data_IF_811095198626
#
_entry.id   IF_811095198626
#
_cell.length_a   1.000
_cell.length_b   1.000
_cell.length_c   1.000
_cell.angle_alpha   90.00
_cell.angle_beta   90.00
_cell.angle_gamma   90.00
#
_symmetry.space_group_name_H-M   'P 1'
#
loop_
_entity.id
_entity.type
_entity.pdbx_description
1 polymer ?
#
# COMPACT_ATOMS: atom_id res chain seq x y z
N UNK A 1 -17.13 -18.82 -1.64
CA UNK A 1 -16.35 -19.04 -2.59
C UNK A 1 -14.78 -19.15 -2.02
N UNK A 2 -13.60 -20.12 -2.47
CA UNK A 2 -12.39 -20.19 -2.36
C UNK A 2 -11.85 -19.66 -2.78
N UNK A 3 -10.41 -19.25 -2.24
CA UNK A 3 -9.32 -18.80 -3.08
C UNK A 3 -9.00 -19.79 -4.26
N UNK A 4 -8.97 -20.70 -4.36
CA UNK A 4 -8.50 -21.94 -5.56
C UNK A 4 -9.56 -21.43 -6.56
N UNK A 5 -11.07 -20.92 -6.21
CA UNK A 5 -11.98 -21.21 -7.10
C UNK A 5 -11.48 -19.53 -7.18
N UNK A 6 -11.18 -18.62 -6.80
CA UNK A 6 -11.04 -17.24 -7.55
C UNK A 6 -9.83 -17.01 -8.43
N UNK A 7 -8.59 -17.70 -8.00
CA UNK A 7 -7.46 -17.80 -9.14
C UNK A 7 -8.23 -18.50 -10.13
N UNK A 8 -8.70 -19.75 -10.41
CA UNK A 8 -9.04 -20.21 -11.86
C UNK A 8 -10.28 -19.00 -12.39
N UNK A 9 -11.00 -18.62 -12.11
CA UNK A 9 -11.89 -17.72 -12.62
C UNK A 9 -10.99 -16.67 -12.85
N UNK A 10 -9.98 -15.92 -12.03
CA UNK A 10 -8.96 -14.82 -13.17
C UNK A 10 -8.32 -15.43 -14.05
N UNK A 11 -7.62 -16.95 -13.96
CA UNK A 11 -7.00 -17.11 -14.93
C UNK A 11 -7.36 -17.83 -16.30
N UNK A 12 -8.95 -17.88 -15.74
CA UNK A 12 -9.61 -18.08 -16.92
C UNK A 12 -9.86 -16.43 -18.11
N UNK A 13 -9.83 -15.93 -17.17
CA UNK A 13 -10.46 -13.90 -17.89
C UNK A 13 -8.96 -13.57 -18.19
N UNK A 14 -8.19 -13.84 -17.63
CA UNK A 14 -6.50 -13.69 -18.78
C UNK A 14 -6.25 -13.84 -19.48
N UNK A 15 -6.88 -15.42 -19.83
CA UNK A 15 -6.61 -16.31 -20.86
C UNK A 15 -7.48 -16.22 -21.86
N UNK A 16 -8.71 -15.87 -21.36
CA UNK A 16 -10.25 -15.89 -22.62
C UNK A 16 -10.28 -14.38 -22.82
N UNK A 17 -10.02 -13.71 -21.80
CA UNK A 17 -10.19 -12.06 -22.71
C UNK A 17 -12.09 -11.42 -22.24
N UNK A 18 -12.35 -12.26 -21.82
CA UNK A 18 -14.66 -12.39 -21.63
C UNK A 18 -14.79 -11.06 -21.33
N UNK A 19 -14.09 -10.20 -21.02
CA UNK A 19 -14.46 -8.74 -20.41
C UNK A 19 -13.41 -7.83 -21.47
N UNK A 20 -14.01 -6.91 -22.53
CA UNK A 20 -13.13 -6.05 -23.22
C UNK A 20 -11.71 -5.14 -22.34
N UNK A 21 -12.38 -4.52 -21.33
CA UNK A 21 -11.74 -3.77 -20.45
C UNK A 21 -9.73 -4.67 -20.22
N UNK A 22 -10.04 -6.11 -20.13
CA UNK A 22 -9.50 -6.74 -20.38
C UNK A 22 -8.35 -6.58 -21.04
N UNK A 23 -8.88 -7.10 -22.27
CA UNK A 23 -7.91 -6.77 -23.20
C UNK A 23 -7.40 -5.96 -23.39
N UNK A 24 -8.11 -4.63 -23.16
CA UNK A 24 -7.66 -3.20 -23.48
C UNK A 24 -6.01 -2.75 -22.39
N UNK A 25 -6.26 -3.38 -20.86
CA UNK A 25 -5.11 -3.44 -19.98
C UNK A 25 -4.33 -4.51 -20.72
N UNK A 26 -4.45 -5.49 -20.93
CA UNK A 26 -3.32 -6.36 -21.51
C UNK A 26 -2.54 -6.32 -22.68
N UNK A 27 -3.13 -5.21 -23.68
CA UNK A 27 -2.63 -4.55 -24.32
C UNK A 27 -1.59 -4.02 -24.08
N UNK A 28 -1.14 -3.03 -22.87
CA UNK A 28 -0.37 -1.90 -22.47
C UNK A 28 0.59 -2.97 -21.05
N UNK A 29 -0.10 -3.81 -20.39
CA UNK A 29 0.74 -3.99 -19.25
C UNK A 29 0.55 -5.68 -19.43
N UNK A 30 1.63 -6.44 -18.75
CA UNK A 30 1.43 -7.57 -18.80
C UNK A 30 1.63 -7.85 -16.94
N UNK A 31 0.82 -8.94 -16.47
CA UNK A 31 0.41 -9.52 -15.27
C UNK A 31 1.70 -10.11 -15.06
N UNK A 32 2.29 -10.33 -13.90
CA UNK A 32 3.47 -11.31 -13.57
C UNK A 32 3.07 -12.73 -13.50
N UNK A 33 3.64 -13.77 -13.92
CA UNK A 33 3.73 -14.98 -13.31
C UNK A 33 4.78 -15.81 -12.88
N UNK A 34 4.46 -17.15 -12.28
CA UNK A 34 5.61 -17.97 -11.67
C UNK A 34 5.14 -19.03 -12.08
N UNK A 35 5.77 -19.86 -12.98
CA UNK A 35 5.74 -21.19 -13.31
C UNK A 35 4.40 -21.49 -14.14
N UNK A 36 4.34 -20.52 -14.78
CA UNK A 36 2.89 -20.04 -15.84
C UNK A 36 1.62 -20.30 -15.39
N UNK A 37 1.96 -19.65 -14.23
CA UNK A 37 0.52 -19.19 -13.22
C UNK A 37 0.59 -17.65 -13.04
N UNK A 38 -0.61 -17.47 -12.86
CA UNK A 38 -0.22 -15.73 -12.59
C UNK A 38 -0.45 -15.61 -11.20
N UNK A 39 0.42 -14.77 -10.99
CA UNK A 39 0.96 -14.17 -9.34
C UNK A 39 -0.13 -13.57 -8.96
N UNK A 40 -0.85 -13.94 -7.43
CA UNK A 40 -2.30 -13.11 -6.75
C UNK A 40 -1.05 -12.63 -5.55
N UNK A 41 -0.90 -11.63 -5.49
CA UNK A 41 -0.39 -10.68 -4.26
C UNK A 41 -1.16 -10.65 -2.83
N UNK A 42 -2.43 -10.39 -3.43
CA UNK A 42 -3.61 -10.52 -1.82
C UNK A 42 -4.92 -10.61 -2.92
N UNK A 43 -5.64 -11.84 -2.04
CA UNK A 43 -7.67 -11.81 -2.35
C UNK A 43 -7.79 -11.30 -0.76
N UNK A 44 -8.44 -9.88 -1.17
CA UNK A 44 -8.81 -9.69 0.24
C UNK A 44 -10.33 -9.61 -0.20
N UNK A 45 -10.84 -10.02 1.25
CA UNK A 45 -11.83 -10.36 1.57
C UNK A 45 -12.75 -9.20 3.02
N UNK A 46 -11.92 -8.31 3.12
CA UNK A 46 -12.52 -7.61 4.28
C UNK A 46 -13.52 -6.58 4.11
N UNK A 47 -14.16 -6.31 3.03
CA UNK A 47 -15.10 -6.45 2.69
C UNK A 47 -16.61 -6.88 2.75
N UNK A 48 -17.84 -5.69 3.07
CA UNK A 48 -18.87 -6.64 3.71
C UNK A 48 -19.70 -6.75 2.43
N UNK A 49 -19.66 -6.20 1.33
CA UNK A 49 -20.46 -6.07 -0.06
C UNK A 49 -20.61 -7.57 -0.93
N UNK A 50 -19.72 -8.47 -0.45
CA UNK A 50 -19.80 -10.33 -1.09
C UNK A 50 -19.15 -9.84 -2.36
N UNK A 51 -18.16 -9.03 -2.59
CA UNK A 51 -17.30 -8.62 -3.63
C UNK A 51 -16.11 -8.83 -2.73
N UNK A 52 -14.71 -9.53 -3.48
CA UNK A 52 -13.45 -9.65 -3.31
C UNK A 52 -12.41 -9.13 -4.07
N UNK A 53 -11.68 -8.62 -3.89
CA UNK A 53 -10.73 -7.98 -5.35
C UNK A 53 -9.18 -9.30 -4.52
N UNK A 54 -8.88 -9.65 -6.45
CA UNK A 54 -7.64 -10.18 -6.18
C UNK A 54 -6.82 -8.99 -6.41
N UNK A 55 -5.45 -8.65 -6.23
CA UNK A 55 -4.23 -8.02 -6.45
C UNK A 55 -3.33 -8.72 -7.35
N UNK A 56 -3.20 -8.36 -8.33
CA UNK A 56 -2.01 -8.95 -9.52
C UNK A 56 -0.87 -8.14 -9.88
N UNK A 57 0.03 -8.77 -9.42
CA UNK A 57 1.35 -7.51 -9.91
C UNK A 57 1.08 -7.15 -11.19
N UNK A 58 1.99 -6.32 -11.85
CA UNK A 58 2.20 -5.78 -13.05
C UNK A 58 3.55 -5.58 -13.37
N UNK A 59 4.26 -6.26 -14.50
CA UNK A 59 5.74 -6.38 -14.72
C UNK A 59 6.18 -4.96 -14.95
N UNK A 60 7.53 -4.64 -14.71
CA UNK A 60 7.99 -3.23 -14.40
C UNK A 60 7.32 -2.18 -14.12
N UNK A 61 5.87 -2.43 -13.21
CA UNK A 61 5.31 -1.86 -12.68
C UNK A 61 5.10 -1.41 -11.34
N UNK A 62 4.31 -0.51 -10.22
CA UNK A 62 4.30 -0.95 -9.27
C UNK A 62 2.94 -1.03 -8.51
N UNK A 63 1.67 -0.56 -9.37
CA UNK A 63 0.51 -0.69 -9.10
C UNK A 63 0.06 -1.89 -9.69
N UNK A 64 -0.97 -2.32 -9.26
CA UNK A 64 -1.51 -3.73 -9.44
C UNK A 64 -2.68 -3.85 -10.19
N UNK A 65 -3.22 -4.78 -10.78
CA UNK A 65 -4.33 -5.34 -11.58
C UNK A 65 -5.34 -5.52 -10.35
N UNK A 66 -6.60 -5.02 -10.34
CA UNK A 66 -7.33 -5.21 -9.45
C UNK A 66 -8.57 -6.06 -9.85
N UNK A 67 -8.65 -7.21 -9.71
CA UNK A 67 -9.98 -7.86 -10.31
C UNK A 67 -11.10 -8.28 -8.90
N UNK A 68 -12.01 -7.53 -9.22
CA UNK A 68 -13.53 -7.49 -8.85
C UNK A 68 -14.18 -8.71 -8.63
N UNK A 69 -14.52 -9.92 -7.71
CA UNK A 69 -15.44 -10.89 -8.25
C UNK A 69 -16.24 -10.92 -7.20
N UNK A 70 -17.32 -10.95 -7.65
CA UNK A 70 -19.25 -11.40 -6.95
C UNK A 70 -18.97 -12.46 -6.59
N UNK A 71 -18.96 -12.84 -5.14
CA UNK A 71 -18.81 -14.03 -4.33
C UNK A 71 -20.06 -14.90 -4.59
N UNK A 72 -21.52 -14.23 -4.87
CA UNK A 72 -22.88 -15.03 -5.08
C UNK A 72 -22.75 -15.40 -6.43
N UNK A 73 -22.63 -14.67 -7.66
CA UNK A 73 -23.11 -14.80 -8.65
C UNK A 73 -21.54 -15.52 -9.25
N UNK A 74 -20.43 -16.10 -8.37
CA UNK A 74 -19.39 -16.71 -8.68
C UNK A 74 -18.64 -16.16 -10.42
N UNK A 75 -18.51 -14.76 -10.22
CA UNK A 75 -18.05 -14.19 -11.79
C UNK A 75 -17.31 -12.92 -11.44
N UNK A 76 -16.08 -12.91 -12.04
CA UNK A 76 -15.65 -11.06 -12.54
C UNK A 76 -16.48 -9.82 -13.31
N UNK A 77 -16.55 -9.33 -11.81
CA UNK A 77 -17.42 -7.95 -12.78
C UNK A 77 -17.01 -7.10 -13.44
N UNK A 78 -15.26 -7.08 -13.01
CA UNK A 78 -14.40 -5.65 -13.39
C UNK A 78 -13.33 -6.35 -13.30
N UNK A 79 -12.13 -5.13 -14.14
CA UNK A 79 -10.98 -5.12 -13.78
C UNK A 79 -10.61 -4.12 -13.78
N UNK A 80 -9.73 -3.34 -13.31
CA UNK A 80 -9.22 -2.34 -12.98
C UNK A 80 -7.88 -2.16 -12.89
N UNK A 81 -7.26 -1.02 -12.55
CA UNK A 81 -5.96 -0.85 -11.46
C UNK A 81 -5.90 -0.01 -10.30
N UNK A 82 -5.65 -0.80 -9.15
CA UNK A 82 -5.29 -0.13 -7.63
C UNK A 82 -3.64 -0.12 -7.84
N UNK A 83 -3.88 1.20 -7.20
CA UNK A 83 -2.43 2.31 -7.11
C UNK A 83 -1.18 1.60 -6.08
N UNK A 84 -0.43 1.41 -6.07
CA UNK A 84 0.13 1.06 -4.85
C UNK A 84 0.35 1.81 -3.92
N UNK A 85 -0.02 1.68 -2.39
CA UNK A 85 0.14 2.37 -1.33
C UNK A 85 0.76 1.72 -0.67
N UNK A 86 1.81 2.50 -0.20
CA UNK A 86 2.67 2.38 1.23
C UNK A 86 2.29 3.92 2.01
N UNK A 87 1.61 3.49 3.37
CA UNK A 87 0.76 4.03 4.17
C UNK A 87 1.79 3.58 6.00
N UNK A 88 2.85 4.54 6.23
CA UNK A 88 3.46 3.73 7.13
C UNK A 88 3.63 5.24 8.29
N UNK A 89 3.98 4.87 9.12
CA UNK A 89 4.12 5.90 10.21
C UNK A 89 6.07 5.95 10.15
N UNK A 90 6.59 7.26 10.60
CA UNK A 90 7.76 7.39 10.45
C UNK A 90 7.97 8.89 11.51
N UNK A 91 9.44 8.27 12.16
CA UNK A 91 9.94 9.09 12.75
C UNK A 91 11.67 9.70 11.84
N UNK A 92 11.49 10.74 12.41
CA UNK A 92 13.18 11.26 11.95
C UNK A 92 14.05 11.79 12.64
N UNK A 93 14.99 11.77 13.44
CA UNK A 93 15.46 13.21 13.52
C UNK A 93 17.80 13.18 13.35
N UNK A 94 17.75 14.38 13.26
CA UNK A 94 19.32 14.34 13.06
C UNK A 94 20.18 14.69 13.93
N UNK A 95 19.43 14.58 15.06
CA UNK A 95 20.53 14.68 16.56
C UNK A 95 20.26 13.17 17.65
N UNK A 96 19.26 12.57 17.60
CA UNK A 96 18.97 11.29 18.52
C UNK A 96 19.55 10.52 17.53
N UNK A 97 19.92 9.27 18.07
CA UNK A 97 20.23 8.12 17.62
C UNK A 97 18.99 7.12 17.50
N UNK A 98 18.96 6.04 16.74
CA UNK A 98 18.15 5.14 16.78
C UNK A 98 17.43 4.49 18.26
N UNK A 99 18.37 4.02 19.10
CA UNK A 99 18.07 3.77 20.28
C UNK A 99 17.40 4.89 20.92
N UNK A 100 17.88 5.78 21.42
CA UNK A 100 17.08 7.23 21.51
C UNK A 100 15.60 7.14 21.36
N UNK A 101 15.20 7.05 20.11
CA UNK A 101 14.03 7.20 19.17
C UNK A 101 12.98 5.86 19.59
N UNK A 102 13.90 4.56 19.99
CA UNK A 102 13.12 3.30 19.68
C UNK A 102 13.20 3.42 21.45
N UNK A 103 13.73 4.22 22.30
CA UNK A 103 13.46 4.03 23.66
C UNK A 103 11.80 5.01 24.31
N UNK A 104 11.07 5.88 23.01
CA UNK A 104 9.87 6.60 23.51
C UNK A 104 9.09 5.72 23.57
N UNK A 105 8.83 4.71 22.28
CA UNK A 105 7.95 3.77 22.49
C UNK A 105 8.12 2.25 22.82
N UNK A 106 7.06 1.71 22.96
CA UNK A 106 7.02 0.08 23.00
C UNK A 106 6.89 -0.71 22.15
N UNK A 107 6.05 0.21 20.79
CA UNK A 107 6.35 -0.41 19.30
C UNK A 107 7.06 -0.90 18.55
N UNK A 108 7.38 -2.38 17.99
CA UNK A 108 8.24 -2.28 17.29
C UNK A 108 8.56 -2.08 15.48
N UNK A 109 9.76 -1.54 15.60
CA UNK A 109 9.97 -0.83 14.25
C UNK A 109 9.76 -2.48 12.63
N UNK A 110 9.17 -1.95 11.92
CA UNK A 110 10.04 -2.26 10.72
C UNK A 110 10.60 -1.73 10.19
N UNK A 111 11.28 -0.88 9.97
CA UNK A 111 12.24 -0.32 9.80
C UNK A 111 13.27 0.55 10.24
N UNK A 112 14.61 1.12 10.51
CA UNK A 112 15.40 1.74 11.12
C UNK A 112 16.50 1.70 10.76
N UNK A 113 17.47 2.89 10.39
CA UNK A 113 18.70 3.19 10.41
C UNK A 113 18.92 4.29 11.25
N UNK A 114 20.07 3.93 11.68
CA UNK A 114 21.09 5.25 12.34
C UNK A 114 21.98 6.28 11.06
N UNK A 115 21.60 7.95 11.62
CA UNK A 115 22.83 8.66 11.13
C UNK A 115 24.07 8.20 11.00
N UNK A 116 24.66 8.15 9.75
CA UNK A 116 25.70 7.17 9.36
C UNK A 116 26.07 6.13 8.91
N UNK A 117 24.75 5.72 9.14
CA UNK A 117 24.71 4.09 8.62
C UNK A 117 24.80 3.93 6.88
N UNK A 118 25.28 2.98 6.42
CA UNK A 118 25.66 3.16 5.06
C UNK A 118 24.17 2.64 4.43
N UNK A 119 23.53 3.45 3.29
CA UNK A 119 22.50 2.91 2.73
C UNK A 119 22.53 1.63 1.75
N UNK A 120 21.64 1.14 1.46
CA UNK A 120 21.75 -0.06 0.97
C UNK A 120 22.19 -0.57 -0.69
N UNK A 121 21.81 0.69 -1.16
CA UNK A 121 22.98 1.07 -2.18
C UNK A 121 24.12 1.36 -2.15
N UNK A 122 24.76 1.15 -1.22
CA UNK A 122 26.15 1.39 -0.79
C UNK A 122 27.11 2.54 -1.16
N UNK A 123 26.98 3.46 -1.38
CA UNK A 123 26.98 4.78 -2.19
C UNK A 123 27.16 5.80 -1.00
N UNK A 124 26.33 5.98 -0.09
CA UNK A 124 26.23 7.32 0.71
C UNK A 124 25.78 6.54 2.03
N UNK A 125 25.76 7.49 3.24
CA UNK A 125 26.17 7.15 4.43
C UNK A 125 23.80 7.99 4.35
N UNK A 126 23.45 7.37 5.46
CA UNK A 126 22.09 7.99 6.02
C UNK A 126 22.22 9.42 6.99
N UNK A 127 21.90 10.46 6.96
CA UNK A 127 22.14 11.75 6.92
C UNK A 127 21.17 12.14 8.32
N UNK A 128 20.47 11.33 8.79
CA UNK A 128 19.22 10.94 9.79
C UNK A 128 19.47 9.96 10.52
N UNK A 129 18.98 9.66 12.17
CA UNK A 129 18.19 8.20 12.25
C UNK A 129 16.55 8.09 12.07
N UNK A 130 16.51 7.28 11.46
CA UNK A 130 14.49 7.01 11.45
C UNK A 130 14.54 5.64 11.64
N UNK A 131 13.55 6.02 12.10
CA UNK A 131 12.12 4.91 13.02
C UNK A 131 11.05 4.75 12.10
N UNK A 132 10.46 3.54 11.48
CA UNK A 132 9.31 3.42 10.90
C UNK A 132 8.63 2.17 11.44
N UNK A 133 7.00 2.26 11.10
CA UNK A 133 6.41 1.27 11.43
C UNK A 133 5.28 1.23 10.50
N UNK A 134 5.47 -0.12 9.68
CA UNK A 134 4.31 -0.48 8.26
C UNK A 134 3.35 -1.84 8.68
N UNK A 135 2.55 -1.84 9.38
CA UNK A 135 1.93 -2.96 9.61
C UNK A 135 0.94 -3.42 8.67
N UNK A 136 0.82 -2.94 7.74
CA UNK A 136 0.05 -3.67 6.31
C UNK A 136 1.09 -3.16 5.23
N UNK A 137 2.02 -4.77 4.73
CA UNK A 137 3.13 -4.39 3.77
C UNK A 137 2.24 -4.83 2.62
N UNK A 138 0.94 -5.68 2.34
CA UNK A 138 0.60 -6.07 1.43
C UNK A 138 -0.26 -5.04 0.25
N UNK A 139 -0.83 -5.79 -1.09
CA UNK A 139 -1.62 -4.59 -1.33
C UNK A 139 -2.75 -4.12 -0.72
N UNK A 140 -3.54 -3.21 -1.01
CA UNK A 140 -4.42 -2.62 -0.10
C UNK A 140 -4.95 -1.48 -0.14
N UNK A 141 -6.32 -0.92 -0.10
CA UNK A 141 -6.69 0.57 -0.37
C UNK A 141 -6.16 1.30 0.69
N UNK A 142 -5.81 2.68 0.44
CA UNK A 142 -5.27 3.87 1.31
C UNK A 142 -6.06 3.66 2.47
N UNK A 143 -6.90 3.90 2.42
CA UNK A 143 -8.48 3.97 3.71
C UNK A 143 -8.28 2.80 4.78
N UNK A 144 -8.04 1.47 4.41
CA UNK A 144 -7.88 0.07 4.84
C UNK A 144 -6.25 0.20 5.80
N UNK A 145 -5.27 0.78 4.81
CA UNK A 145 -4.06 1.01 5.26
C UNK A 145 -3.65 1.76 6.73
N UNK A 146 -4.66 3.12 6.16
CA UNK A 146 -4.36 4.01 6.88
C UNK A 146 -5.27 3.44 8.46
N UNK A 147 -6.11 3.20 8.88
CA UNK A 147 -6.81 2.38 9.50
C UNK A 147 -6.12 1.67 10.16
N UNK A 148 -5.17 0.46 9.43
CA UNK A 148 -4.82 -0.10 10.18
C UNK A 148 -3.50 0.02 10.97
N UNK A 149 -2.78 1.03 10.57
CA UNK A 149 -1.76 2.02 10.70
C UNK A 149 -2.02 2.52 11.71
N UNK A 150 -3.20 3.49 12.25
CA UNK A 150 -3.99 4.39 13.14
C UNK A 150 -4.33 3.47 14.45
N UNK A 151 -4.49 2.14 14.01
CA UNK A 151 -4.90 1.22 14.70
C UNK A 151 -3.70 0.20 16.15
N UNK A 152 -2.70 0.31 15.11
CA UNK A 152 -1.51 -0.18 15.48
C UNK A 152 -0.42 0.71 16.70
N UNK A 153 -0.72 1.98 15.90
CA UNK A 153 0.00 2.94 16.62
C UNK A 153 -0.90 3.71 18.19
N UNK A 154 -2.12 3.48 18.11
CA UNK A 154 -3.21 3.87 19.29
C UNK A 154 -3.12 2.29 20.39
N UNK A 155 -1.75 1.73 20.13
CA UNK A 155 -1.56 0.44 21.38
C UNK A 155 -0.30 1.03 22.09
N UNK A 156 0.44 2.09 22.06
CA UNK A 156 1.18 2.84 22.21
C UNK A 156 0.79 4.85 22.14
N UNK A 157 -0.03 4.87 22.60
CA UNK A 157 -0.42 6.86 22.22
C UNK A 157 0.75 7.83 22.91
N UNK A 158 0.79 7.59 23.75
CA UNK A 158 2.11 8.52 24.87
C UNK A 158 3.38 8.51 23.77
N UNK A 159 3.73 6.91 23.81
CA UNK A 159 4.97 7.07 23.24
C UNK A 159 4.74 7.51 21.59
N UNK A 160 3.99 7.34 20.94
CA UNK A 160 3.50 8.09 19.38
C UNK A 160 3.83 9.22 19.37
N UNK A 161 2.67 10.18 20.78
CA UNK A 161 2.73 11.53 21.02
C UNK A 161 4.57 12.44 21.24
N UNK A 162 5.42 11.19 21.99
CA UNK A 162 6.65 11.77 22.10
C UNK A 162 7.73 11.83 20.92
N UNK A 163 7.42 10.94 20.15
CA UNK A 163 8.15 10.44 18.73
C UNK A 163 7.42 11.58 17.70
N UNK A 164 6.25 12.10 17.82
CA UNK A 164 5.83 12.72 17.14
C UNK A 164 6.66 14.18 17.58
N UNK A 165 6.71 14.62 18.56
CA UNK A 165 7.70 15.85 19.46
C UNK A 165 8.88 16.22 19.23
N UNK A 166 9.70 15.36 19.58
CA UNK A 166 10.94 15.03 19.64
C UNK A 166 11.84 14.27 18.50
N UNK A 167 10.71 13.63 17.62
CA UNK A 167 11.60 13.12 16.41
C UNK A 167 10.70 13.31 15.21
N UNK A 168 10.39 14.56 15.07
CA UNK A 168 9.46 14.33 13.95
C UNK A 168 8.54 13.78 13.60
N UNK A 169 8.12 12.92 14.03
CA UNK A 169 6.70 11.99 13.86
C UNK A 169 5.69 12.33 12.88
N UNK A 170 5.49 11.79 11.56
CA UNK A 170 4.21 11.79 11.10
C UNK A 170 4.14 10.22 10.11
N UNK A 171 2.72 10.39 9.45
CA UNK A 171 2.42 9.40 8.32
C UNK A 171 3.14 10.11 7.08
N UNK A 172 3.87 9.05 6.34
CA UNK A 172 4.42 8.80 5.33
C UNK A 172 3.23 8.31 4.26
N UNK A 173 2.99 8.87 3.02
CA UNK A 173 1.90 7.75 2.30
C UNK A 173 3.00 7.99 0.90
N UNK A 174 3.12 6.87 0.51
CA UNK A 174 3.56 6.77 -1.28
C UNK A 174 2.73 6.28 -2.01
N UNK A 175 2.53 6.77 -3.22
CA UNK A 175 1.78 6.22 -4.16
C UNK A 175 2.29 5.93 -5.72
N UNK A 176 1.99 5.36 -5.92
CA UNK A 176 2.17 4.97 -7.57
C UNK A 176 1.38 4.07 -8.21
N UNK A 177 0.80 5.47 -8.84
CA UNK A 177 -0.82 5.45 -9.83
C UNK A 177 -0.32 5.11 -11.12
N UNK A 178 -1.93 4.61 -12.08
CA UNK A 178 -1.54 4.09 -13.32
C UNK A 178 -2.62 5.70 -14.09
N UNK A 179 -1.18 5.90 -15.47
CA UNK A 179 -1.53 7.06 -16.03
C UNK A 179 -2.44 7.13 -16.56
N UNK A 180 -2.97 5.72 -17.42
CA UNK A 180 -3.87 6.27 -18.25
C UNK A 180 -5.18 6.44 -17.77
N UNK A 181 -5.93 6.64 -16.64
CA UNK A 181 -6.83 6.89 -16.51
C UNK A 181 -7.65 8.41 -15.95
N UNK A 182 -6.19 9.14 -16.65
CA UNK A 182 -6.28 10.31 -16.38
C UNK A 182 -6.95 10.96 -14.81
N UNK A 183 -7.62 10.36 -13.85
CA UNK A 183 -7.99 10.15 -12.34
C UNK A 183 -6.95 9.73 -11.76
N UNK A 184 -6.09 10.93 -10.70
CA UNK A 184 -5.04 10.92 -9.66
C UNK A 184 -5.85 10.98 -8.51
N UNK A 185 -5.26 9.80 -7.36
CA UNK A 185 -6.17 10.60 -6.04
C UNK A 185 -7.41 10.23 -6.25
N UNK A 186 -8.27 10.60 -5.18
CA UNK A 186 -9.23 10.75 -4.39
C UNK A 186 -9.50 10.08 -3.39
N UNK A 187 -8.37 10.03 -2.45
CA UNK A 187 -8.23 9.46 -1.27
C UNK A 187 -9.08 9.98 -0.07
N UNK A 188 -10.22 9.60 0.56
CA UNK A 188 -10.91 10.37 1.66
C UNK A 188 -10.38 9.95 3.37
N UNK A 189 -9.93 10.62 4.12
CA UNK A 189 -9.59 10.42 5.33
C UNK A 189 -11.05 10.90 6.27
N UNK A 190 -11.60 9.67 6.76
CA UNK A 190 -13.34 10.31 7.35
C UNK A 190 -12.93 10.92 8.65
N UNK A 191 -13.38 11.41 9.31
CA UNK A 191 -13.90 12.54 10.21
C UNK A 191 -13.20 11.61 11.50
N UNK A 192 -13.50 10.61 11.37
CA UNK A 192 -12.98 9.27 12.84
C UNK A 192 -11.49 9.36 12.24
N UNK A 193 -10.87 8.82 11.20
CA UNK A 193 -9.49 8.65 10.99
C UNK A 193 -9.03 10.14 11.29
N UNK A 194 -9.24 11.32 10.89
CA UNK A 194 -8.62 12.75 11.22
C UNK A 194 -8.76 12.84 12.86
N UNK A 195 -9.53 12.06 13.43
CA UNK A 195 -9.67 12.49 14.92
C UNK A 195 -8.81 11.55 15.62
N UNK A 196 -8.52 10.64 15.28
CA UNK A 196 -7.20 9.80 15.89
C UNK A 196 -5.70 10.51 15.55
N UNK A 197 -5.24 10.84 13.94
CA UNK A 197 -4.46 11.42 13.66
C UNK A 197 -4.13 12.76 14.87
N UNK A 198 -5.46 13.64 15.06
CA UNK A 198 -5.31 14.39 15.88
C UNK A 198 -4.52 14.35 17.42
N UNK A 199 -5.27 13.68 18.10
CA UNK A 199 -4.70 12.58 19.52
C UNK A 199 -3.67 12.08 19.33
N UNK A 200 -2.84 11.94 18.16
CA UNK A 200 -1.85 11.25 18.22
C UNK A 200 -0.69 12.48 17.56
N UNK A 201 -1.10 13.94 17.43
CA UNK A 201 -0.23 14.82 17.08
C UNK A 201 0.22 14.22 16.10
N UNK A 202 -0.56 13.45 14.86
CA UNK A 202 0.38 13.03 13.40
C UNK A 202 -0.04 14.28 12.35
N UNK A 203 0.96 14.72 11.74
CA UNK A 203 0.93 15.17 10.45
C UNK A 203 0.42 13.91 9.67
N UNK A 204 0.33 14.21 8.07
CA UNK A 204 0.35 13.42 7.28
C UNK A 204 1.33 14.00 5.44
N UNK A 205 2.07 13.27 5.26
CA UNK A 205 2.76 13.37 3.80
C UNK A 205 2.11 12.46 2.91
N UNK A 206 1.77 12.92 1.80
CA UNK A 206 1.80 12.69 0.29
C UNK A 206 3.14 12.22 -0.67
N UNK A 207 3.60 11.49 -1.06
CA UNK A 207 4.78 11.35 -2.02
C UNK A 207 4.11 10.58 -3.32
N UNK A 208 3.25 11.29 -4.38
CA UNK A 208 2.53 10.98 -5.48
C UNK A 208 3.77 11.01 -6.48
N UNK A 209 3.35 9.34 -7.30
CA UNK A 209 4.11 9.25 -8.36
C UNK A 209 2.77 8.29 -9.23
N UNK A 210 3.08 9.06 -10.79
CA UNK A 210 2.26 8.62 -11.72
C UNK A 210 3.12 7.36 -12.81
N UNK A 211 3.20 6.34 -13.35
CA UNK A 211 3.46 5.19 -14.12
C UNK A 211 2.84 5.17 -14.80
N UNK A 212 3.29 3.95 -15.78
CA UNK A 212 2.94 2.92 -16.73
C UNK A 212 2.50 4.01 -18.27
N UNK A 213 2.00 2.95 -19.21
CA UNK A 213 1.57 3.07 -20.05
C UNK A 213 0.11 3.80 -20.62
N UNK A 214 0.04 4.49 -21.22
CA UNK A 214 -1.46 5.09 -21.51
C UNK A 214 -2.15 4.03 -22.39
N UNK A 215 -3.67 3.69 -22.45
CA UNK A 215 -4.37 3.44 -23.61
C UNK A 215 -4.16 3.83 -24.66
N UNK A 216 -4.05 2.64 -25.74
CA UNK A 216 -4.09 3.24 -27.18
C UNK A 216 -5.44 3.71 -27.61
N UNK A 217 -5.10 4.79 -28.44
CA UNK A 217 -6.24 5.72 -29.29
C UNK A 217 -6.99 4.90 -30.22
#
# INVERSE_FOLDING_TARGET
>A
MTDQQAIELIEKEFKERILGVTEQYLEIHNPISIDNKLKIDRIDRDRKDEIIIAYLPIVDERFYFAVYIDTKAHEITGIGTEAFHRVCFRATSEALTVDDIKAMTHLMPTEFWNKGDLKPNGKSNHTFSSFKILPNPEPDEFEDKLKKLLDFLEQDKDGIKQLTEKAEGYIQVTMDIHNANGMIGGHNIDTNNIRRMNDLKLSINFDLYVGGKSFKE
#
